data_IF_849665273706
#
_entry.id   IF_849665273706
#
_cell.length_a   1.000
_cell.length_b   1.000
_cell.length_c   1.000
_cell.angle_alpha   90.00
_cell.angle_beta   90.00
_cell.angle_gamma   90.00
#
_symmetry.space_group_name_H-M   'P 1'
#
loop_
_entity.id
_entity.type
_entity.pdbx_description
1 polymer ?
#
# COMPACT_ATOMS: atom_id res chain seq x y z
N UNK A 1 6.41 -11.99 -39.72
CA UNK A 1 5.92 -11.51 -38.65
C UNK A 1 6.44 -11.81 -37.30
N UNK A 2 7.13 -10.91 -36.80
CA UNK A 2 7.62 -12.04 -35.28
C UNK A 2 6.32 -11.28 -34.59
N UNK A 3 6.23 -12.15 -33.55
CA UNK A 3 5.56 -12.09 -32.57
C UNK A 3 6.23 -11.40 -31.26
N UNK A 4 5.55 -10.33 -30.56
CA UNK A 4 5.84 -9.48 -29.19
C UNK A 4 5.97 -10.13 -28.28
N UNK A 5 7.21 -10.46 -27.55
CA UNK A 5 7.03 -10.94 -25.77
C UNK A 5 7.32 -9.82 -25.35
N UNK A 6 6.30 -10.61 -24.23
CA UNK A 6 6.35 -9.63 -23.31
C UNK A 6 6.56 -10.67 -21.88
N UNK A 7 7.72 -9.92 -21.20
CA UNK A 7 7.34 -11.32 -19.93
C UNK A 7 7.30 -10.26 -18.20
N UNK A 8 5.97 -10.78 -17.99
CA UNK A 8 5.10 -9.60 -17.06
C UNK A 8 5.36 -10.46 -15.23
N UNK A 9 5.74 -12.00 -15.62
CA UNK A 9 5.87 -12.87 -14.22
C UNK A 9 6.43 -12.69 -13.55
N UNK A 10 5.61 -12.12 -12.14
CA UNK A 10 6.30 -11.89 -11.01
C UNK A 10 5.90 -10.05 -10.70
N UNK A 11 5.40 -9.86 -11.85
CA UNK A 11 5.61 -7.82 -11.71
C UNK A 11 3.81 -7.64 -10.62
N UNK A 12 4.24 -7.08 -9.57
CA UNK A 12 2.87 -6.22 -9.15
C UNK A 12 1.55 -5.99 -10.38
N UNK A 13 0.67 -6.70 -10.10
CA UNK A 13 -0.67 -6.69 -10.88
C UNK A 13 -1.26 -5.15 -10.11
N UNK A 14 -1.23 -4.14 -9.97
CA UNK A 14 -1.73 -2.89 -9.36
C UNK A 14 -2.73 -2.75 -10.90
N UNK A 15 -2.81 -2.59 -11.82
CA UNK A 15 -4.04 -2.40 -12.44
C UNK A 15 -5.45 -3.51 -12.02
N UNK A 16 -5.32 -4.66 -12.19
CA UNK A 16 -6.10 -5.74 -11.56
C UNK A 16 -7.11 -5.23 -10.13
N UNK A 17 -5.99 -4.91 -9.21
CA UNK A 17 -6.98 -4.46 -7.56
C UNK A 17 -7.33 -3.03 -7.86
N UNK A 18 -6.66 -2.14 -8.68
CA UNK A 18 -7.33 -0.84 -9.13
C UNK A 18 -8.76 -1.45 -10.39
N UNK A 19 -8.89 -2.12 -10.80
CA UNK A 19 -10.20 -2.53 -11.47
C UNK A 19 -11.30 -3.03 -10.30
N UNK A 20 -10.89 -4.20 -9.50
CA UNK A 20 -11.72 -4.67 -8.70
C UNK A 20 -12.31 -3.89 -7.41
N UNK A 21 -11.27 -3.05 -7.31
CA UNK A 21 -11.76 -1.79 -6.37
C UNK A 21 -11.93 -0.83 -6.69
N UNK A 22 -12.31 -0.84 -8.00
CA UNK A 22 -12.92 0.64 -8.85
C UNK A 22 -13.70 1.37 -7.45
N UNK A 23 -14.60 1.08 -7.20
CA UNK A 23 -15.55 1.77 -6.79
C UNK A 23 -15.21 2.43 -5.02
N UNK A 24 -14.51 1.42 -4.58
CA UNK A 24 -14.37 1.74 -3.04
C UNK A 24 -12.84 3.25 -3.02
N UNK A 25 -12.20 2.60 -4.27
CA UNK A 25 -11.05 3.74 -4.65
C UNK A 25 -11.45 5.01 -4.72
N UNK A 26 -12.69 5.05 -6.02
CA UNK A 26 -13.77 6.33 -6.13
C UNK A 26 -14.01 7.03 -4.75
N UNK A 27 -14.59 6.19 -3.90
CA UNK A 27 -15.28 6.77 -2.35
C UNK A 27 -14.08 7.90 -2.05
N UNK A 28 -12.90 6.80 -1.51
CA UNK A 28 -11.35 7.25 -1.02
C UNK A 28 -11.06 8.45 -1.58
N UNK A 29 -11.04 8.72 -3.21
CA UNK A 29 -10.44 9.79 -4.03
C UNK A 29 -11.29 11.23 -3.42
N UNK A 30 -12.75 10.93 -3.11
CA UNK A 30 -13.73 12.22 -3.00
C UNK A 30 -13.46 12.25 -1.85
N UNK A 31 -13.05 11.60 -0.92
CA UNK A 31 -12.76 11.76 0.18
C UNK A 31 -11.01 12.93 0.51
N UNK A 32 -10.47 12.26 -0.40
CA UNK A 32 -9.09 12.81 -1.08
C UNK A 32 -9.23 14.63 -1.28
N UNK A 33 -10.71 14.61 -2.41
CA UNK A 33 -10.97 15.82 -2.90
C UNK A 33 -11.32 16.53 -2.23
N UNK A 34 -12.56 15.74 -1.20
CA UNK A 34 -12.85 17.15 -0.11
C UNK A 34 -11.93 18.27 0.47
N UNK A 35 -10.75 17.20 1.00
CA UNK A 35 -9.39 17.17 1.81
C UNK A 35 -9.05 18.87 1.00
N UNK A 36 -8.42 18.64 -0.28
CA UNK A 36 -7.94 19.23 -1.32
C UNK A 36 -8.93 20.74 -1.32
N UNK A 37 -10.07 20.97 -1.40
CA UNK A 37 -10.98 21.55 -1.85
C UNK A 37 -11.00 22.55 -0.48
N UNK A 38 -10.89 21.86 1.12
CA UNK A 38 -11.19 22.12 2.22
C UNK A 38 -9.51 23.22 2.91
N UNK A 39 -8.64 22.86 2.47
CA UNK A 39 -7.33 23.59 2.82
C UNK A 39 -6.54 24.06 1.23
N UNK A 40 -6.28 23.07 0.85
CA UNK A 40 -4.98 23.33 -0.39
C UNK A 40 -4.67 21.71 -0.69
N UNK A 41 -4.32 21.92 -2.38
CA UNK A 41 -3.93 20.39 -2.97
C UNK A 41 -2.96 20.60 -2.10
N UNK A 42 -2.32 19.26 -1.91
CA UNK A 42 -1.30 18.24 -1.07
C UNK A 42 -0.76 18.94 -0.08
N UNK A 43 -1.84 19.76 0.71
CA UNK A 43 -1.62 19.86 2.00
C UNK A 43 -1.87 18.94 3.23
N UNK A 44 -2.28 17.77 2.41
CA UNK A 44 -2.09 16.71 3.54
C UNK A 44 -1.31 16.32 4.01
N UNK A 45 0.13 16.15 2.72
CA UNK A 45 1.55 16.32 2.61
C UNK A 45 2.36 16.95 3.49
N UNK A 46 1.83 17.80 4.25
CA UNK A 46 2.51 19.00 5.21
C UNK A 46 2.11 19.11 6.71
N UNK A 47 1.41 18.09 6.79
CA UNK A 47 0.86 17.72 8.41
C UNK A 47 1.47 17.87 9.49
N UNK A 48 2.28 18.47 10.16
CA UNK A 48 2.65 18.36 11.73
C UNK A 48 2.20 16.95 12.45
N UNK A 49 3.13 15.81 13.01
CA UNK A 49 3.38 14.94 13.25
C UNK A 49 2.01 14.26 12.21
N UNK A 50 1.79 13.62 11.22
CA UNK A 50 0.86 13.00 10.59
C UNK A 50 0.42 11.27 10.90
N UNK A 51 1.59 10.94 11.07
CA UNK A 51 1.02 9.78 11.47
C UNK A 51 -0.06 9.61 12.76
N UNK A 52 0.10 10.32 14.20
CA UNK A 52 -0.62 10.16 15.04
C UNK A 52 -1.80 10.94 14.73
N UNK A 53 -2.10 11.84 13.47
CA UNK A 53 -3.41 12.87 13.53
C UNK A 53 -3.79 11.99 12.32
N UNK A 54 -3.28 11.11 11.22
CA UNK A 54 -4.43 10.25 10.92
C UNK A 54 -4.90 9.46 11.47
N UNK A 55 -3.92 8.92 12.44
CA UNK A 55 -4.50 7.60 13.40
C UNK A 55 -6.10 8.38 14.00
N UNK A 56 -5.54 9.42 14.31
CA UNK A 56 -6.95 9.58 15.15
C UNK A 56 -8.08 10.06 15.07
N UNK A 57 -7.79 10.09 13.45
CA UNK A 57 -9.34 10.85 12.51
C UNK A 57 -9.51 9.59 12.25
N UNK A 58 -8.74 8.50 11.79
CA UNK A 58 -8.62 7.08 11.74
C UNK A 58 -9.90 6.68 12.19
N UNK A 59 -9.62 6.14 13.56
CA UNK A 59 -9.85 5.76 14.72
C UNK A 59 -11.57 6.75 15.03
N UNK A 60 -11.51 7.79 15.01
CA UNK A 60 -12.98 8.85 14.89
C UNK A 60 -14.06 8.65 13.72
N UNK A 61 -13.63 8.39 12.69
CA UNK A 61 -14.61 8.03 11.59
C UNK A 61 -14.85 6.54 11.96
N UNK A 62 -13.91 5.78 12.30
CA UNK A 62 -14.43 4.29 12.20
C UNK A 62 -15.67 3.97 14.14
N UNK A 63 -15.60 4.94 14.79
CA UNK A 63 -16.39 4.96 15.92
C UNK A 63 -18.02 5.69 15.51
N UNK A 64 -17.43 6.84 14.63
CA UNK A 64 -18.35 7.48 14.41
C UNK A 64 -19.50 6.63 13.65
N UNK A 65 -18.89 5.90 12.45
CA UNK A 65 -19.80 4.82 11.22
C UNK A 65 -20.26 4.13 11.97
N UNK A 66 -20.06 3.31 13.20
CA UNK A 66 -21.36 2.96 13.64
C UNK A 66 -22.64 3.48 14.38
N UNK A 67 -22.67 4.74 14.73
CA UNK A 67 -23.96 5.39 14.74
C UNK A 67 -24.47 5.90 13.29
N UNK A 68 -23.81 6.34 12.56
CA UNK A 68 -24.52 6.89 11.37
C UNK A 68 -23.10 6.36 10.14
N UNK A 69 -23.64 6.54 8.89
CA UNK A 69 -22.78 5.78 7.85
C UNK A 69 -22.43 7.01 7.28
N UNK A 70 -22.61 8.06 7.35
CA UNK A 70 -22.33 9.10 6.65
C UNK A 70 -21.59 10.74 7.57
N UNK A 71 -20.61 11.07 7.40
CA UNK A 71 -19.91 12.00 8.24
C UNK A 71 -20.77 13.20 7.36
N UNK A 72 -21.05 14.34 8.71
CA UNK A 72 -22.05 15.14 8.63
C UNK A 72 -21.44 16.79 7.87
N UNK A 73 -20.33 16.68 7.68
CA UNK A 73 -19.30 17.97 6.90
C UNK A 73 -19.17 17.77 5.52
N UNK A 74 -18.78 16.31 4.95
CA UNK A 74 -18.55 15.95 3.64
C UNK A 74 -19.39 15.73 3.27
N UNK A 75 -20.56 14.28 4.20
CA UNK A 75 -21.73 14.10 3.63
C UNK A 75 -21.21 12.88 2.49
N UNK A 76 -19.64 12.36 2.65
CA UNK A 76 -19.28 11.11 2.13
C UNK A 76 -19.26 9.95 3.59
N UNK A 77 -19.00 8.57 3.10
CA UNK A 77 -18.98 7.66 4.12
C UNK A 77 -17.61 7.52 4.91
N UNK A 78 -18.32 7.61 6.24
CA UNK A 78 -16.92 7.25 7.01
C UNK A 78 -16.24 5.86 7.14
N UNK A 79 -16.43 5.35 6.16
CA UNK A 79 -15.49 4.29 6.08
C UNK A 79 -14.62 4.45 4.75
N UNK A 80 -15.15 5.37 3.63
CA UNK A 80 -14.42 6.23 3.02
C UNK A 80 -13.17 6.64 3.31
N UNK A 81 -13.15 7.83 4.82
CA UNK A 81 -12.60 8.10 5.61
C UNK A 81 -11.58 7.47 6.26
N UNK A 82 -11.98 6.44 6.78
CA UNK A 82 -11.29 5.35 7.50
C UNK A 82 -9.77 4.65 6.29
N UNK A 83 -10.24 4.65 5.38
CA UNK A 83 -9.37 3.76 4.01
C UNK A 83 -8.77 5.03 3.90
N UNK A 84 -8.95 6.20 3.46
CA UNK A 84 -8.22 7.76 3.11
C UNK A 84 -7.14 7.66 3.90
N UNK A 85 -7.42 7.97 5.61
CA UNK A 85 -7.19 7.89 6.88
C UNK A 85 -5.40 7.37 7.24
N UNK A 86 -6.44 5.98 6.89
CA UNK A 86 -5.54 4.52 6.93
C UNK A 86 -4.14 4.90 5.55
N UNK A 87 -4.23 5.09 4.30
CA UNK A 87 -3.61 5.33 3.52
C UNK A 87 -2.69 6.36 3.83
N UNK A 88 -2.94 7.54 3.81
CA UNK A 88 -2.16 8.97 3.95
C UNK A 88 -1.05 8.21 5.52
N UNK A 89 -1.89 7.93 6.44
CA UNK A 89 -0.67 6.85 7.76
C UNK A 89 0.54 6.25 6.92
N UNK A 90 -0.52 5.62 6.14
CA UNK A 90 0.93 4.43 5.80
C UNK A 90 1.86 5.10 4.78
N UNK A 91 1.46 5.95 4.16
CA UNK A 91 2.14 7.12 3.43
C UNK A 91 3.34 7.69 4.39
N UNK A 92 3.32 8.20 5.34
CA UNK A 92 4.55 8.63 6.44
C UNK A 92 5.07 7.59 7.13
N UNK A 93 4.34 6.25 7.24
CA UNK A 93 5.23 5.24 8.14
C UNK A 93 6.04 4.97 7.12
N UNK A 94 6.12 4.83 5.59
CA UNK A 94 6.68 4.46 4.91
C UNK A 94 7.79 5.64 4.62
N UNK A 95 7.79 6.64 4.65
CA UNK A 95 8.60 7.78 4.39
C UNK A 95 9.62 7.83 5.60
N UNK A 96 8.86 7.79 6.95
CA UNK A 96 9.73 7.77 8.11
C UNK A 96 10.65 6.54 8.36
N UNK A 97 10.67 5.47 7.88
CA UNK A 97 11.28 4.05 7.49
C UNK A 97 12.14 4.48 6.25
N UNK A 98 12.43 5.51 5.71
CA UNK A 98 12.58 5.53 3.90
C UNK A 98 12.69 4.19 3.28
N UNK A 99 11.83 4.04 3.46
CA UNK A 99 10.76 3.12 2.35
C UNK A 99 10.16 3.83 1.10
N UNK A 100 10.54 3.35 0.18
CA UNK A 100 10.28 3.96 -1.30
C UNK A 100 8.82 4.23 -1.44
N UNK A 101 8.38 6.13 -0.95
CA UNK A 101 7.26 6.18 -1.33
C UNK A 101 6.84 6.21 -2.48
N UNK A 102 8.04 6.40 -3.85
CA UNK A 102 7.70 6.36 -5.10
C UNK A 102 8.25 5.07 -5.60
N UNK A 103 7.72 4.04 -5.82
CA UNK A 103 7.98 3.08 -7.34
C UNK A 103 9.22 3.86 -8.19
N UNK A 104 10.37 4.45 -7.81
CA UNK A 104 11.22 4.58 -8.55
C UNK A 104 11.92 3.17 -9.46
N UNK A 105 11.95 2.99 -11.16
CA UNK A 105 12.75 1.97 -11.57
C UNK A 105 13.85 1.68 -11.20
N UNK A 106 14.69 0.53 -10.91
CA UNK A 106 16.03 0.83 -10.34
C UNK A 106 16.51 1.55 -11.53
N UNK A 107 17.42 2.83 -11.46
CA UNK A 107 18.17 3.40 -12.44
C UNK A 107 19.60 2.59 -12.26
N UNK A 108 19.60 1.81 -13.25
CA UNK A 108 21.15 1.01 -13.98
C UNK A 108 20.80 -0.72 -14.16
N UNK A 109 19.22 -1.00 -14.28
CA UNK A 109 18.95 -2.59 -14.99
C UNK A 109 19.44 -2.72 -16.26
N UNK A 110 20.06 -1.87 -17.07
CA UNK A 110 20.52 -2.39 -18.37
C UNK A 110 21.56 -3.62 -18.31
N UNK A 111 20.83 -4.86 -17.78
CA UNK A 111 21.67 -5.92 -17.73
C UNK A 111 21.04 -7.09 -18.01
N UNK A 112 21.28 -7.76 -19.23
CA UNK A 112 21.23 -9.32 -19.36
C UNK A 112 20.52 -9.97 -18.86
N UNK A 113 18.99 -10.07 -19.31
CA UNK A 113 18.05 -11.03 -18.79
C UNK A 113 18.76 -12.30 -18.24
N UNK A 114 19.54 -12.76 -17.44
CA UNK A 114 19.34 -14.66 -17.21
C UNK A 114 18.27 -14.44 -16.42
N UNK A 115 17.33 -15.57 -17.12
CA UNK A 115 16.68 -16.19 -16.15
C UNK A 115 17.14 -16.60 -14.35
N UNK A 116 16.79 -15.80 -13.32
CA UNK A 116 16.55 -15.99 -11.98
C UNK A 116 15.54 -16.20 -11.46
N UNK A 117 14.93 -17.08 -10.93
CA UNK A 117 14.03 -17.00 -9.99
C UNK A 117 13.18 -15.95 -9.69
N UNK A 118 12.43 -15.60 -9.86
CA UNK A 118 11.35 -14.54 -9.32
C UNK A 118 11.96 -13.43 -9.05
N UNK A 119 12.33 -12.35 -10.05
CA UNK A 119 12.78 -11.07 -9.27
C UNK A 119 11.15 -10.39 -8.62
N UNK A 120 11.24 -10.43 -7.04
CA UNK A 120 11.13 -9.59 -6.02
C UNK A 120 10.76 -8.24 -6.45
N UNK A 121 9.71 -7.69 -6.61
CA UNK A 121 10.32 -6.11 -6.93
C UNK A 121 11.18 -5.49 -5.59
N UNK A 122 11.55 -4.30 -5.92
CA UNK A 122 12.29 -3.90 -4.86
C UNK A 122 11.75 -3.56 -3.64
N UNK A 123 10.66 -3.26 -3.21
CA UNK A 123 9.83 -3.22 -2.16
C UNK A 123 10.00 -4.66 -1.40
N UNK A 124 9.81 -6.00 -1.90
CA UNK A 124 10.02 -6.74 -1.50
C UNK A 124 11.00 -7.31 -0.90
N UNK A 125 12.39 -7.10 -1.44
CA UNK A 125 13.56 -7.13 -1.39
C UNK A 125 14.07 -6.15 -0.05
N UNK A 126 12.98 -4.94 -0.08
CA UNK A 126 13.75 -3.65 1.02
C UNK A 126 12.87 -4.40 1.96
N UNK A 127 11.69 -4.35 2.22
CA UNK A 127 11.06 -5.15 3.11
C UNK A 127 11.09 -6.47 4.18
N UNK A 128 11.79 -7.47 3.15
CA UNK A 128 12.87 -8.51 3.75
C UNK A 128 13.88 -7.96 4.40
N UNK A 129 14.99 -7.17 3.68
CA UNK A 129 15.76 -6.57 5.00
C UNK A 129 15.59 -5.69 5.65
N UNK A 130 14.71 -4.91 6.06
CA UNK A 130 14.06 -4.21 6.75
C UNK A 130 13.63 -5.38 8.02
N UNK A 131 13.02 -6.37 7.70
CA UNK A 131 12.82 -7.56 8.62
C UNK A 131 13.46 -8.24 9.26
N UNK A 132 14.67 -8.31 8.61
CA UNK A 132 15.48 -8.73 9.19
C UNK A 132 16.71 -8.23 9.93
N UNK A 133 16.48 -7.00 9.80
CA UNK A 133 17.44 -5.74 10.92
C UNK A 133 16.68 -5.61 11.68
N UNK A 134 15.28 -6.17 11.80
CA UNK A 134 14.08 -5.05 12.68
C UNK A 134 13.06 -6.25 12.99
N UNK A 135 13.77 -7.89 13.74
CA UNK A 135 13.40 -9.13 13.80
C UNK A 135 11.75 -8.91 14.83
N UNK A 136 12.48 -8.08 15.95
CA UNK A 136 11.36 -7.71 16.93
C UNK A 136 9.68 -6.78 16.39
N UNK A 137 10.02 -6.88 15.36
CA UNK A 137 8.37 -5.87 14.33
C UNK A 137 7.87 -7.07 13.55
N UNK A 138 8.42 -8.41 13.60
CA UNK A 138 7.21 -8.88 12.86
C UNK A 138 6.13 -9.49 13.83
N UNK A 139 5.06 -8.99 13.30
CA UNK A 139 3.59 -9.35 14.05
C UNK A 139 3.39 -11.12 13.78
N UNK A 140 3.89 -12.04 13.69
CA UNK A 140 3.99 -12.98 14.21
C UNK A 140 4.29 -13.48 15.45
N UNK A 141 3.22 -13.70 16.46
CA UNK A 141 3.07 -14.93 17.57
C UNK A 141 3.71 -16.18 16.94
N UNK A 142 4.23 -16.52 17.88
CA UNK A 142 5.36 -17.74 18.36
C UNK A 142 6.95 -17.72 17.72
N UNK A 143 7.75 -17.79 18.48
CA UNK A 143 9.40 -18.08 18.75
C UNK A 143 9.81 -19.10 17.47
N UNK A 144 8.86 -19.01 15.98
CA UNK A 144 9.81 -20.01 14.98
C UNK A 144 10.22 -19.30 13.76
N UNK A 145 11.22 -18.95 13.17
CA UNK A 145 11.36 -18.12 11.90
C UNK A 145 10.70 -19.25 11.05
N UNK A 146 9.61 -19.79 10.78
CA UNK A 146 9.43 -20.09 10.09
C UNK A 146 8.38 -19.22 8.62
N UNK A 147 9.18 -19.17 7.75
CA UNK A 147 8.43 -17.65 6.40
C UNK A 147 7.14 -18.46 6.46
N UNK A 148 6.30 -18.74 6.63
CA UNK A 148 5.26 -19.25 6.00
C UNK A 148 4.73 -18.16 5.23
N UNK A 149 5.19 -18.43 3.56
CA UNK A 149 4.71 -17.62 2.58
C UNK A 149 3.45 -18.51 1.81
N UNK A 150 2.23 -17.93 2.14
CA UNK A 150 0.70 -18.64 1.71
C UNK A 150 0.48 -18.45 0.03
N UNK A 151 1.78 -18.44 -0.33
CA UNK A 151 1.40 -18.89 -2.06
C UNK A 151 2.83 -19.70 -2.37
N UNK A 152 2.74 -20.83 -1.92
CA UNK A 152 3.30 -22.27 -3.32
C UNK A 152 1.92 -22.51 -4.71
N UNK A 153 2.81 -21.77 -5.77
CA UNK A 153 2.45 -21.82 -6.91
C UNK A 153 2.34 -23.19 -7.28
N UNK A 154 1.51 -24.13 -7.43
CA UNK A 154 0.66 -25.53 -7.78
C UNK A 154 2.44 -26.00 -8.04
N UNK A 155 2.99 -27.36 -7.64
CA UNK A 155 3.73 -28.74 -8.40
C UNK A 155 2.63 -29.25 -9.11
N UNK A 156 3.21 -29.02 -10.57
CA UNK A 156 2.48 -29.78 -11.47
C UNK A 156 2.81 -31.33 -11.23
N UNK A 157 1.79 -31.97 -11.02
CA UNK A 157 1.95 -33.72 -11.00
C UNK A 157 1.99 -34.42 -12.54
N UNK A 158 3.09 -34.67 -12.66
CA UNK A 158 3.39 -35.96 -14.10
C UNK A 158 2.20 -37.07 -13.85
#
# INVERSE_FOLDING_TARGET
MSEGIKFDGGKLRLAEMIQDFRLPLSAVCRVWEFGADKYEKSNWKKVDNATDRYTNAMLRHLMEEEAKPFDDESELLHAAHVAWNAIARLYFIMEEKGLPVRMRPAEGAVGTCTPTPIMRTSYDCMMRKYLQEHPERYYGGDNTPEVHIPYRLGETKE
#
